data_IF_049249235544
#
_entry.id   IF_049249235544
#
_cell.length_a   1.000
_cell.length_b   1.000
_cell.length_c   1.000
_cell.angle_alpha   90.00
_cell.angle_beta   90.00
_cell.angle_gamma   90.00
#
_symmetry.space_group_name_H-M   'P 1'
#
loop_
_entity.id
_entity.type
_entity.pdbx_description
1 polymer ?
#
# COMPACT_ATOMS: atom_id res chain seq x y z
N UNK A 1 18.98 17.93 24.62
CA UNK A 1 19.37 16.98 23.48
C UNK A 1 19.87 18.62 22.45
N UNK A 2 20.86 18.18 21.81
CA UNK A 2 21.41 19.48 20.84
C UNK A 2 20.71 19.49 19.67
N UNK A 3 20.76 20.57 19.05
CA UNK A 3 19.92 20.80 17.72
C UNK A 3 20.43 19.62 16.78
N UNK A 4 21.67 19.29 16.37
CA UNK A 4 22.50 18.25 15.36
C UNK A 4 22.00 17.04 16.08
N UNK A 5 21.62 16.58 17.10
CA UNK A 5 21.13 14.80 17.50
C UNK A 5 19.63 14.81 16.83
N UNK A 6 18.85 16.16 17.25
CA UNK A 6 17.49 16.09 16.63
C UNK A 6 17.73 15.91 15.00
N UNK A 7 18.51 16.98 14.63
CA UNK A 7 18.51 16.59 13.03
C UNK A 7 18.86 15.20 11.92
N UNK A 8 20.11 14.39 13.21
CA UNK A 8 20.16 13.30 12.39
C UNK A 8 18.86 12.29 13.21
N UNK A 9 18.57 12.31 14.10
CA UNK A 9 17.70 11.75 14.44
C UNK A 9 16.31 11.37 13.26
N UNK A 10 15.87 12.41 13.47
CA UNK A 10 14.86 12.85 12.12
C UNK A 10 15.29 12.20 10.93
N UNK A 11 16.63 12.23 10.08
CA UNK A 11 17.24 11.88 9.50
C UNK A 11 16.53 10.76 8.83
N UNK A 12 17.30 9.88 10.07
CA UNK A 12 17.40 8.62 10.28
C UNK A 12 15.73 7.88 9.98
N UNK A 13 14.89 8.73 10.99
CA UNK A 13 13.88 7.94 10.82
C UNK A 13 13.30 8.27 9.91
N UNK A 14 12.89 9.20 8.75
CA UNK A 14 12.76 9.59 7.29
C UNK A 14 13.50 8.70 6.72
N UNK A 15 14.49 8.55 6.18
CA UNK A 15 15.32 7.15 5.86
C UNK A 15 14.45 5.67 6.19
N UNK A 16 14.41 5.47 7.49
CA UNK A 16 13.67 4.47 8.18
C UNK A 16 12.50 4.22 6.92
N UNK A 17 11.54 5.28 7.24
CA UNK A 17 9.92 5.41 6.63
C UNK A 17 10.12 5.27 4.93
N UNK A 18 11.22 5.73 4.35
CA UNK A 18 10.97 5.25 2.98
C UNK A 18 11.92 3.85 2.82
N UNK A 19 12.59 2.70 3.14
CA UNK A 19 12.82 1.23 3.61
C UNK A 19 11.26 1.14 3.62
N UNK A 20 10.94 1.10 4.85
CA UNK A 20 9.68 0.70 5.22
C UNK A 20 8.39 0.69 3.97
N UNK A 21 8.36 2.02 3.34
CA UNK A 21 7.21 2.22 2.24
C UNK A 21 7.49 1.39 1.36
N UNK A 22 8.70 1.12 0.67
CA UNK A 22 9.71 -0.01 0.07
C UNK A 22 9.17 -1.30 0.06
N UNK A 23 9.06 -1.90 1.40
CA UNK A 23 8.53 -3.44 1.75
C UNK A 23 7.44 -3.44 1.25
N UNK A 24 6.53 -2.50 1.73
CA UNK A 24 4.89 -2.14 1.53
C UNK A 24 4.65 -1.98 0.42
N UNK A 25 5.17 -1.71 -0.80
CA UNK A 25 5.14 -1.36 -1.88
C UNK A 25 5.30 -2.42 -2.60
N UNK A 26 6.23 -3.47 -2.06
CA UNK A 26 6.27 -4.92 -2.41
C UNK A 26 5.11 -5.74 -2.16
N UNK A 27 4.24 -5.55 -0.89
CA UNK A 27 3.22 -6.00 -0.68
C UNK A 27 2.18 -5.73 -1.16
N UNK A 28 1.91 -4.75 -1.73
CA UNK A 28 0.78 -3.68 -2.50
C UNK A 28 0.90 -4.28 -4.03
N UNK A 29 1.81 -4.57 -4.65
CA UNK A 29 2.01 -5.12 -6.06
C UNK A 29 2.17 -6.73 -6.09
N UNK A 30 2.26 -7.44 -4.36
CA UNK A 30 1.97 -9.01 -4.63
C UNK A 30 0.33 -9.44 -4.52
N UNK A 31 -0.53 -7.96 -4.16
CA UNK A 31 -1.84 -8.10 -3.56
C UNK A 31 -2.55 -7.62 -4.38
N UNK A 32 -1.91 -6.52 -5.48
CA UNK A 32 -2.21 -5.98 -6.78
C UNK A 32 -2.29 -7.23 -7.48
N UNK A 33 -1.33 -8.20 -7.59
CA UNK A 33 -1.93 -9.41 -8.94
C UNK A 33 -3.54 -9.80 -9.06
N UNK A 34 -4.33 -9.99 -7.63
CA UNK A 34 -5.62 -10.36 -7.73
C UNK A 34 -6.50 -9.68 -8.73
N UNK A 35 -6.00 -8.47 -8.78
CA UNK A 35 -6.67 -7.08 -9.85
C UNK A 35 -6.66 -7.75 -11.24
N UNK A 36 -5.40 -8.18 -11.54
CA UNK A 36 -4.51 -8.69 -12.55
C UNK A 36 -5.46 -9.99 -13.07
N UNK A 37 -5.93 -10.74 -12.28
CA UNK A 37 -6.34 -12.15 -12.13
C UNK A 37 -8.03 -12.06 -12.75
N UNK A 38 -8.40 -10.96 -12.06
CA UNK A 38 -9.67 -10.56 -11.90
C UNK A 38 -10.31 -9.71 -13.26
N UNK A 39 -9.29 -9.06 -14.16
CA UNK A 39 -9.51 -8.65 -15.55
C UNK A 39 -9.13 -9.47 -17.05
N UNK A 40 -10.42 -8.91 -17.68
CA UNK A 40 -9.97 -9.41 -19.12
C UNK A 40 -8.37 -9.69 -19.65
N UNK A 41 -8.01 -10.93 -19.97
CA UNK A 41 -6.95 -10.99 -20.98
C UNK A 41 -6.81 -9.81 -21.88
N UNK A 42 -5.71 -9.08 -21.33
CA UNK A 42 -5.39 -8.08 -22.19
C UNK A 42 -4.98 -8.94 -23.98
N UNK A 43 -5.74 -8.15 -25.08
CA UNK A 43 -5.68 -8.89 -26.62
C UNK A 43 -4.55 -8.10 -27.53
N UNK A 44 -3.92 -7.33 -27.10
CA UNK A 44 -2.92 -6.25 -27.59
C UNK A 44 -1.81 -5.88 -27.06
N UNK A 45 -0.62 -5.76 -27.45
CA UNK A 45 0.74 -5.59 -26.85
C UNK A 45 0.47 -4.03 -25.83
N UNK A 46 0.04 -3.19 -26.76
CA UNK A 46 -0.54 -1.99 -26.09
C UNK A 46 -0.95 -2.16 -24.85
N UNK A 47 -2.56 -3.00 -24.53
CA UNK A 47 -3.01 -3.66 -23.39
C UNK A 47 -2.38 -4.17 -22.57
N UNK A 48 -1.70 -4.92 -23.20
CA UNK A 48 -0.58 -5.55 -22.02
C UNK A 48 0.29 -4.57 -21.48
N UNK A 49 1.50 -3.94 -21.62
CA UNK A 49 2.24 -2.80 -21.67
C UNK A 49 1.39 -1.86 -20.90
N UNK A 50 -0.21 -0.93 -21.15
CA UNK A 50 -0.67 -0.13 -20.11
C UNK A 50 -1.24 -1.14 -18.67
N UNK A 51 -1.68 -2.50 -18.81
CA UNK A 51 -1.98 -3.51 -17.53
C UNK A 51 -0.74 -3.30 -16.65
N UNK A 52 0.32 -3.70 -17.14
CA UNK A 52 1.96 -3.62 -16.45
C UNK A 52 2.23 -2.51 -15.80
N UNK A 53 2.38 -1.55 -16.49
CA UNK A 53 2.67 -0.28 -15.92
C UNK A 53 1.75 0.19 -14.94
N UNK A 54 0.15 0.72 -15.25
CA UNK A 54 -0.61 0.75 -14.50
C UNK A 54 -0.68 -0.03 -13.06
N UNK A 55 -0.13 -1.42 -13.46
CA UNK A 55 0.16 -2.03 -12.14
C UNK A 55 0.93 -1.40 -11.23
N UNK A 56 2.19 -1.35 -11.72
CA UNK A 56 2.88 -1.26 -10.90
C UNK A 56 3.04 0.14 -10.13
N UNK A 57 2.48 1.34 -11.43
CA UNK A 57 2.58 2.48 -10.99
C UNK A 57 1.64 3.02 -9.84
N UNK A 58 0.44 2.20 -10.14
CA UNK A 58 -1.10 2.31 -9.34
C UNK A 58 -0.13 1.88 -7.51
N UNK A 59 0.18 0.95 -7.55
CA UNK A 59 0.19 -0.34 -6.15
C UNK A 59 1.79 0.32 -5.80
N UNK A 60 2.57 1.01 -6.41
CA UNK A 60 3.33 1.69 -6.08
C UNK A 60 2.94 3.08 -4.92
N UNK A 61 2.59 3.71 -6.12
CA UNK A 61 1.84 4.98 -5.59
C UNK A 61 1.01 5.35 -4.11
N UNK A 62 -0.08 4.44 -4.08
CA UNK A 62 -0.43 4.03 -2.98
C UNK A 62 0.37 4.23 -1.30
N UNK A 63 1.11 3.01 -0.92
CA UNK A 63 2.49 3.39 0.02
C UNK A 63 2.80 4.59 0.27
N UNK A 64 3.31 5.32 -0.79
CA UNK A 64 4.13 6.37 -0.73
C UNK A 64 3.56 7.40 -0.79
N UNK A 65 2.03 7.61 -1.42
CA UNK A 65 1.14 8.54 -0.26
C UNK A 65 0.82 8.51 1.22
N UNK A 66 0.75 7.33 1.46
CA UNK A 66 0.46 7.16 2.76
C UNK A 66 2.10 7.24 3.57
N UNK A 67 3.07 6.86 3.35
CA UNK A 67 4.08 7.85 3.59
C UNK A 67 3.98 9.03 3.53
N UNK A 68 3.80 10.25 2.34
CA UNK A 68 4.20 11.24 2.69
C UNK A 68 3.10 12.04 3.35
N UNK A 69 1.79 11.63 3.28
CA UNK A 69 0.59 12.33 4.09
C UNK A 69 0.69 12.15 5.24
N UNK A 70 1.06 10.34 6.20
CA UNK A 70 1.13 10.11 7.37
C UNK A 70 2.51 9.84 8.35
N UNK A 71 3.18 9.14 7.37
CA UNK A 71 4.66 8.50 8.19
C UNK A 71 5.28 9.90 8.33
N UNK A 72 5.65 10.42 7.09
CA UNK A 72 6.86 11.41 6.75
C UNK A 72 6.33 12.50 8.33
N UNK A 73 4.89 13.30 7.87
CA UNK A 73 4.73 14.51 9.10
C UNK A 73 5.13 13.65 10.79
N UNK A 74 4.75 12.45 10.93
CA UNK A 74 5.13 11.55 12.28
C UNK A 74 6.81 11.82 12.69
N UNK A 75 6.98 11.77 11.33
CA UNK A 75 9.16 11.27 11.42
C UNK A 75 9.68 12.74 12.32
N UNK A 76 8.84 13.77 12.07
CA UNK A 76 9.19 15.16 12.53
C UNK A 76 8.46 15.46 13.74
N UNK A 77 7.22 14.82 13.98
CA UNK A 77 6.57 15.51 15.32
C UNK A 77 7.20 14.32 16.03
N UNK A 78 7.18 13.54 15.79
CA UNK A 78 7.24 12.44 17.06
C UNK A 78 8.78 11.44 17.12
N UNK A 79 9.70 11.73 17.53
CA UNK A 79 11.17 11.73 17.03
C UNK A 79 10.96 10.46 17.99
N UNK A 80 10.46 9.50 18.90
CA UNK A 80 10.45 8.24 19.73
C UNK A 80 10.20 7.18 18.44
N UNK A 81 11.27 6.39 18.01
CA UNK A 81 11.84 5.76 17.24
C UNK A 81 10.76 4.34 17.43
N UNK A 82 10.33 3.94 18.33
CA UNK A 82 9.93 2.64 18.68
C UNK A 82 8.20 3.00 18.42
N UNK A 83 8.19 4.54 18.86
CA UNK A 83 6.62 4.87 19.22
C UNK A 83 6.01 5.08 17.71
N UNK A 84 6.75 5.25 16.93
CA UNK A 84 6.66 5.56 15.35
C UNK A 84 6.39 4.60 14.30
N UNK A 85 7.55 3.30 14.39
CA UNK A 85 7.39 2.28 13.92
C UNK A 85 5.93 1.45 13.94
N UNK A 86 5.44 1.48 15.39
CA UNK A 86 4.18 0.98 15.99
C UNK A 86 3.25 1.80 15.57
N UNK A 87 3.49 3.07 15.38
CA UNK A 87 2.02 3.71 14.24
C UNK A 87 2.59 3.63 12.75
N UNK A 88 3.77 3.59 12.48
CA UNK A 88 3.53 3.10 10.75
C UNK A 88 2.85 1.68 10.66
N UNK A 89 3.44 0.73 11.23
CA UNK A 89 3.28 -0.53 11.12
C UNK A 89 1.55 -1.12 11.05
N UNK A 90 0.90 0.17 12.17
CA UNK A 90 -0.95 -0.45 12.46
C UNK A 90 -1.53 0.44 11.23
N UNK A 91 -0.76 1.71 10.53
CA UNK A 91 -1.21 2.91 9.93
C UNK A 91 -1.25 1.44 8.14
N UNK A 92 -0.08 0.98 8.31
CA UNK A 92 0.28 0.14 6.84
C UNK A 92 -0.87 -1.33 7.16
N UNK A 93 -0.96 -2.09 8.43
CA UNK A 93 -1.88 -2.95 8.49
C UNK A 93 -3.37 -2.45 8.44
N UNK A 94 -3.72 -1.31 8.55
CA UNK A 94 -5.47 -1.14 8.17
C UNK A 94 -5.27 -1.04 6.58
N UNK A 95 -4.06 0.12 5.96
CA UNK A 95 -4.05 0.07 4.49
C UNK A 95 -3.88 -1.27 3.76
N UNK A 96 -3.68 -2.24 4.28
CA UNK A 96 -3.17 -3.40 3.46
C UNK A 96 -4.80 -3.90 3.88
N UNK A 97 -5.43 -4.32 4.70
CA UNK A 97 -6.40 -4.62 5.23
C UNK A 97 -7.51 -3.93 4.14
N UNK A 98 -7.68 -2.87 4.26
CA UNK A 98 -8.08 -2.00 3.14
C UNK A 98 -8.47 -2.68 1.57
N UNK A 99 -6.62 -2.80 1.21
CA UNK A 99 -6.64 -2.61 -0.12
C UNK A 99 -6.97 -4.23 -0.50
N UNK A 100 -6.68 -5.65 0.58
CA UNK A 100 -7.47 -6.28 0.27
C UNK A 100 -8.70 -6.91 0.45
N UNK A 101 -8.95 -6.05 1.27
CA UNK A 101 -11.10 -6.05 0.86
C UNK A 101 -11.62 -5.36 -0.47
N UNK A 102 -10.91 -4.23 -0.57
CA UNK A 102 -10.98 -4.12 -2.04
C UNK A 102 -11.00 -5.16 -3.08
N UNK A 103 -9.68 -5.40 -3.15
CA UNK A 103 -8.98 -6.45 -3.59
C UNK A 103 -10.35 -7.52 -4.32
N UNK A 104 -10.68 -8.09 -3.13
CA UNK A 104 -12.19 -9.44 -3.24
C UNK A 104 -13.21 -8.55 -3.44
N UNK A 105 -13.45 -7.50 -3.56
CA UNK A 105 -14.64 -6.87 -3.17
C UNK A 105 -14.60 -6.66 -5.23
N UNK A 106 -13.69 -6.22 -5.43
CA UNK A 106 -13.55 -5.97 -7.14
C UNK A 106 -13.24 -7.61 -7.79
N UNK A 107 -13.02 -8.35 -7.28
CA UNK A 107 -12.85 -9.60 -8.13
C UNK A 107 -14.39 -10.24 -8.23
N UNK A 108 -15.19 -10.14 -7.13
CA UNK A 108 -16.63 -10.25 -6.63
C UNK A 108 -17.56 -9.26 -7.60
N UNK A 109 -17.67 -8.29 -7.30
CA UNK A 109 -18.36 -7.19 -8.04
C UNK A 109 -17.61 -6.91 -9.30
N UNK A 110 -16.59 -7.24 -9.44
CA UNK A 110 -15.94 -6.51 -11.01
C UNK A 110 -15.92 -4.74 -10.68
N UNK A 111 -15.83 -4.21 -9.65
CA UNK A 111 -15.86 -2.65 -9.44
C UNK A 111 -15.32 -2.37 -7.93
N UNK A 112 -14.47 -1.44 -7.69
CA UNK A 112 -13.52 -1.00 -6.78
C UNK A 112 -15.22 -0.24 -5.84
N UNK A 113 -14.04 -0.52 -4.54
CA UNK A 113 -14.88 0.19 -3.45
C UNK A 113 -15.38 1.62 -3.55
N UNK A 114 -16.33 1.83 -3.49
CA UNK A 114 -16.75 3.83 -3.22
C UNK A 114 -17.46 4.32 -2.48
N UNK A 115 -17.85 5.05 -2.20
CA UNK A 115 -18.05 5.97 -1.55
C UNK A 115 -19.50 5.20 -1.04
N UNK A 116 -20.45 5.08 -2.42
CA UNK A 116 -21.60 4.45 -2.33
C UNK A 116 -21.71 3.14 -1.76
N UNK A 117 -21.05 2.23 -1.99
CA UNK A 117 -21.00 0.79 -1.63
C UNK A 117 -20.53 0.93 -0.34
N UNK A 118 -19.61 1.51 0.36
CA UNK A 118 -19.19 1.45 1.46
C UNK A 118 -20.50 1.98 2.35
N UNK A 119 -21.30 3.18 1.97
CA UNK A 119 -22.57 3.54 2.57
C UNK A 119 -23.16 3.08 3.03
N UNK A 120 -23.94 1.30 2.13
CA UNK A 120 -25.08 0.89 1.49
C UNK A 120 -24.41 -0.78 2.43
N UNK A 121 -23.38 -0.94 2.67
CA UNK A 121 -22.42 -2.02 3.40
C UNK A 121 -22.47 -1.54 4.93
N UNK A 122 -22.26 -0.08 5.35
CA UNK A 122 -22.52 0.26 6.94
C UNK A 122 -23.95 0.77 6.99
N UNK A 123 -25.05 0.87 6.38
CA UNK A 123 -26.40 0.35 6.60
C UNK A 123 -26.88 -1.17 7.16
N UNK A 124 -26.59 -2.32 6.56
CA UNK A 124 -26.08 -3.42 6.39
C UNK A 124 -25.60 -3.77 7.28
N UNK A 125 -24.53 -3.38 7.53
CA UNK A 125 -23.37 -3.81 8.99
C UNK A 125 -23.88 -4.43 9.59
N UNK A 126 -25.28 -3.82 10.92
CA UNK A 126 -25.36 -4.26 11.73
C UNK A 126 -26.01 -5.86 11.66
N UNK A 127 -27.10 -5.74 10.64
CA UNK A 127 -27.55 -7.13 10.18
C UNK A 127 -26.67 -8.22 10.00
N UNK A 128 -25.22 -8.01 9.31
CA UNK A 128 -24.41 -8.38 8.94
C UNK A 128 -23.22 -9.34 10.57
N UNK A 129 -23.06 -8.11 11.41
CA UNK A 129 -22.60 -8.42 12.43
C UNK A 129 -23.39 -9.53 13.06
N UNK A 130 -24.57 -9.21 13.37
CA UNK A 130 -25.80 -9.74 14.19
C UNK A 130 -25.65 -11.43 13.62
N UNK A 131 -25.41 -11.29 12.21
CA UNK A 131 -25.76 -12.60 11.71
C UNK A 131 -24.61 -13.76 11.51
N UNK A 132 -23.14 -12.86 11.73
CA UNK A 132 -22.02 -13.48 11.24
C UNK A 132 -21.65 -14.44 12.84
N UNK A 133 -20.89 -15.98 12.43
CA UNK A 133 -20.74 -16.63 13.11
C UNK A 133 -19.73 -15.99 14.00
N UNK A 134 -19.42 -16.13 15.18
CA UNK A 134 -18.16 -15.70 16.19
C UNK A 134 -17.03 -16.59 15.53
N UNK A 135 -16.51 -17.52 15.11
CA UNK A 135 -15.60 -18.09 14.73
C UNK A 135 -15.70 -17.08 13.20
N UNK A 136 -16.08 -16.30 12.75
CA UNK A 136 -15.82 -15.63 11.27
C UNK A 136 -15.44 -13.82 11.98
N UNK A 137 -15.72 -13.74 13.24
CA UNK A 137 -15.23 -12.76 13.80
C UNK A 137 -14.06 -12.86 14.28
N UNK A 138 -13.51 -13.62 14.94
CA UNK A 138 -12.45 -14.37 15.65
C UNK A 138 -11.43 -14.51 14.46
N UNK A 139 -11.70 -15.30 13.37
CA UNK A 139 -11.06 -15.43 11.74
C UNK A 139 -10.27 -13.92 11.68
N UNK A 140 -11.38 -12.85 11.33
CA UNK A 140 -11.02 -11.85 10.77
C UNK A 140 -9.91 -11.05 11.99
N UNK A 141 -10.42 -10.82 12.95
CA UNK A 141 -9.33 -10.60 14.05
C UNK A 141 -8.17 -11.33 14.13
N UNK A 142 -7.99 -12.59 14.09
CA UNK A 142 -6.69 -13.28 14.04
C UNK A 142 -6.08 -12.86 13.04
N UNK A 143 -6.50 -12.81 11.74
CA UNK A 143 -5.72 -12.18 10.33
C UNK A 143 -5.21 -10.76 10.69
N UNK A 144 -6.07 -9.92 11.29
CA UNK A 144 -5.70 -8.44 11.51
C UNK A 144 -4.61 -8.78 12.34
N UNK A 145 -4.72 -9.17 13.59
CA UNK A 145 -3.52 -9.83 14.56
C UNK A 145 -1.88 -10.01 13.94
N UNK A 146 -2.22 -10.94 12.91
CA UNK A 146 -1.21 -11.55 12.49
C UNK A 146 -0.66 -11.15 11.25
N UNK A 147 -1.22 -9.62 10.81
CA UNK A 147 -0.74 -9.18 9.80
C UNK A 147 -0.31 -7.75 10.41
N UNK A 148 -0.49 -7.16 11.38
CA UNK A 148 0.02 -6.61 12.19
C UNK A 148 1.22 -6.69 12.97
N UNK A 149 1.03 -8.10 13.20
CA UNK A 149 2.75 -9.00 13.66
C UNK A 149 3.80 -9.07 12.87
N UNK A 150 3.19 -9.27 11.22
CA UNK A 150 4.23 -9.01 10.44
C UNK A 150 4.72 -7.70 9.90
N UNK A 151 3.52 -6.95 9.83
CA UNK A 151 4.21 -5.50 9.75
C UNK A 151 5.10 -4.60 11.16
N UNK A 152 4.88 -4.83 11.99
CA UNK A 152 5.86 -4.63 13.28
C UNK A 152 7.25 -5.54 13.43
N UNK A 153 6.83 -6.59 12.53
CA UNK A 153 8.26 -7.42 12.38
C UNK A 153 9.23 -6.44 11.30
N UNK A 154 8.40 -6.27 10.35
CA UNK A 154 8.94 -5.82 8.73
C UNK A 154 9.48 -4.00 9.31
N UNK A 155 8.97 -3.33 10.20
CA UNK A 155 9.08 -2.28 10.63
C UNK A 155 10.53 -1.65 11.86
N UNK A 156 10.66 -3.09 11.83
CA UNK A 156 11.71 -3.65 13.06
C UNK A 156 13.10 -4.07 12.15
N UNK A 157 12.97 -5.10 11.56
CA UNK A 157 13.93 -5.18 10.56
C UNK A 157 14.40 -4.39 9.54
N UNK A 158 13.29 -3.56 9.03
CA UNK A 158 13.94 -2.44 8.27
C UNK A 158 15.03 -1.12 9.09
N UNK A 159 14.42 -1.21 10.37
CA UNK A 159 15.30 -0.22 11.27
C UNK A 159 16.38 -0.61 11.79
N UNK A 160 16.84 -2.08 12.32
CA UNK A 160 17.70 -2.96 12.59
C UNK A 160 18.63 -2.80 11.23
N UNK A 161 18.45 -3.19 10.26
CA UNK A 161 19.21 -3.24 8.92
C UNK A 161 19.35 -2.07 7.66
N UNK A 162 19.05 -0.76 8.51
CA UNK A 162 18.47 0.67 7.86
C UNK A 162 20.50 1.21 7.24
N UNK A 163 20.95 0.76 7.80
CA UNK A 163 22.60 1.01 7.61
C UNK A 163 22.84 0.17 6.21
N UNK A 164 23.03 -1.20 5.89
CA UNK A 164 22.90 -2.15 5.00
C UNK A 164 21.83 -1.89 4.27
N UNK A 165 20.58 -1.59 4.34
CA UNK A 165 19.82 -1.48 3.03
C UNK A 165 20.19 0.31 2.56
N UNK A 166 20.96 1.32 3.23
CA UNK A 166 21.43 2.34 2.90
C UNK A 166 22.54 2.32 1.43
N UNK A 167 23.10 1.33 1.90
CA UNK A 167 24.30 0.81 1.23
C UNK A 167 24.19 0.55 -0.43
N UNK A 168 22.56 -0.42 -0.79
CA UNK A 168 22.52 -0.83 -1.56
C UNK A 168 21.93 -0.22 -2.63
N UNK A 169 22.45 1.02 -2.66
CA UNK A 169 21.89 2.08 -3.84
C UNK A 169 20.79 1.91 -4.73
N UNK A 170 19.68 0.84 -4.41
CA UNK A 170 18.45 0.08 -4.92
C UNK A 170 17.06 1.49 -4.82
N UNK A 171 17.06 2.24 -3.83
CA UNK A 171 16.32 3.24 -3.86
C UNK A 171 16.31 4.33 -4.93
N UNK A 172 16.98 4.95 -4.72
CA UNK A 172 16.39 5.95 -6.30
C UNK A 172 16.56 5.33 -7.59
N UNK A 173 16.67 4.30 -8.05
CA UNK A 173 16.44 3.84 -9.25
C UNK A 173 14.99 2.97 -9.37
N UNK A 174 14.82 2.19 -8.41
CA UNK A 174 13.25 1.43 -8.10
C UNK A 174 12.15 2.56 -7.90
N UNK A 175 12.55 3.82 -7.60
CA UNK A 175 11.86 5.08 -6.98
C UNK A 175 11.19 5.79 -8.24
N UNK A 176 12.27 6.09 -9.20
CA UNK A 176 12.52 6.06 -10.30
C UNK A 176 11.04 5.63 -11.71
N UNK A 177 11.73 4.11 -11.02
CA UNK A 177 10.73 2.98 -12.31
C UNK A 177 9.21 3.75 -11.59
N UNK A 178 8.78 3.70 -10.27
CA UNK A 178 7.85 3.86 -10.10
C UNK A 178 7.22 5.22 -10.34
N UNK A 179 8.03 5.98 -10.58
CA UNK A 179 7.31 7.32 -10.87
C UNK A 179 6.91 7.03 -12.42
N UNK A 180 8.28 6.55 -13.12
CA UNK A 180 7.90 6.55 -14.51
C UNK A 180 6.61 5.76 -15.17
N UNK A 181 6.30 4.67 -14.47
CA UNK A 181 5.24 3.61 -14.45
C UNK A 181 3.88 4.51 -14.66
N UNK A 182 4.04 5.72 -13.49
CA UNK A 182 2.95 6.32 -12.41
C UNK A 182 2.75 7.07 -13.99
N UNK A 183 3.22 7.86 -14.78
CA UNK A 183 3.35 8.98 -15.02
C UNK A 183 3.07 8.38 -16.46
N UNK A 184 3.56 7.58 -17.20
CA UNK A 184 3.05 6.61 -18.62
C UNK A 184 1.91 6.04 -18.13
N UNK A 185 1.35 5.47 -17.33
CA UNK A 185 -0.25 5.00 -17.16
C UNK A 185 -1.05 5.52 -17.31
N UNK A 186 -0.75 7.00 -16.43
CA UNK A 186 -1.90 8.36 -16.67
C UNK A 186 -1.86 8.93 -17.89
N UNK A 187 -0.20 8.70 -18.98
CA UNK A 187 -0.29 9.11 -20.06
C UNK A 187 -0.72 8.44 -21.48
N UNK A 188 -0.76 7.23 -21.09
CA UNK A 188 -1.71 6.36 -21.93
C UNK A 188 -2.97 6.17 -21.63
N UNK A 189 -3.31 6.73 -20.48
CA UNK A 189 -5.40 6.64 -20.39
C UNK A 189 -5.58 7.92 -20.66
N UNK A 190 -4.75 8.97 -20.49
CA UNK A 190 -5.36 10.17 -20.98
C UNK A 190 -5.12 10.05 -23.12
N UNK A 191 -4.26 9.60 -23.68
CA UNK A 191 -4.09 9.92 -25.28
C UNK A 191 -4.42 8.87 -25.61
N UNK A 192 -4.69 7.36 -25.48
CA UNK A 192 -5.14 6.43 -25.66
C UNK A 192 -7.19 6.39 -25.88
N UNK A 193 -7.41 6.53 -27.27
CA UNK A 193 -8.77 6.60 -27.43
C UNK A 193 -9.41 5.26 -26.24
N UNK A 194 -10.49 5.55 -25.93
CA UNK A 194 -11.73 4.55 -25.59
C UNK A 194 -11.42 3.11 -25.85
N UNK A 195 -11.65 3.08 -26.94
CA UNK A 195 -11.74 1.66 -27.82
C UNK A 195 -10.44 0.83 -27.44
N UNK A 196 -8.97 1.67 -27.51
CA UNK A 196 -8.38 0.52 -27.32
C UNK A 196 -7.92 0.08 -25.49
N UNK A 197 -8.71 0.07 -24.76
CA UNK A 197 -8.98 -0.31 -23.58
C UNK A 197 -10.88 -1.04 -23.11
N UNK A 198 -11.25 -1.03 -24.19
CA UNK A 198 -12.86 -1.80 -23.90
C UNK A 198 -12.30 -2.95 -24.41
N UNK A 199 -12.76 -4.06 -23.15
CA UNK A 199 -13.01 -5.43 -23.51
C UNK A 199 -13.75 -5.70 -24.29
#
# INVERSE_FOLDING_TARGET
MGKNQRRDKIARLISWGHWFTFANIILCLLIGIIYIDSTPSPTTFISTVYLIVNWIGHFAFLPFVFFIILIFPFCLLIPYSKVLRSIAALISSLGIVALIFDALFFRHYGYHLNAYSLAQMAKDAEAAFTGASFVIILMIMLGFLILLGFELLLANYTWKHLSELQHRRLGAPATTVFVLCFFASHSIHVWADAELYDP
#
